data_IF_074763772477
#
_entry.id   IF_074763772477
#
_cell.length_a   1.000
_cell.length_b   1.000
_cell.length_c   1.000
_cell.angle_alpha   90.00
_cell.angle_beta   90.00
_cell.angle_gamma   90.00
#
_symmetry.space_group_name_H-M   'P 1'
#
loop_
_entity.id
_entity.type
_entity.pdbx_description
1 polymer ?
#
# COMPACT_ATOMS: atom_id res chain seq x y z
N UNK A 1 -1.30 -37.41 -4.75
CA UNK A 1 -3.20 -37.79 -4.24
C UNK A 1 -3.45 -36.85 -3.28
N UNK A 2 -4.11 -35.69 -3.59
CA UNK A 2 -4.37 -35.01 -2.79
C UNK A 2 -6.23 -35.40 -2.24
N UNK A 3 -7.10 -36.18 -2.73
CA UNK A 3 -7.82 -36.65 -2.46
C UNK A 3 -7.88 -37.65 -1.44
N UNK A 4 -6.78 -38.60 -0.94
CA UNK A 4 -6.20 -39.44 -0.09
C UNK A 4 -5.97 -38.89 1.18
N UNK A 5 -5.56 -37.76 1.07
CA UNK A 5 -5.15 -36.62 1.61
C UNK A 5 -5.90 -35.95 2.55
N UNK A 6 -7.02 -35.53 2.06
CA UNK A 6 -8.87 -35.22 2.51
C UNK A 6 -9.51 -36.28 3.08
N UNK A 7 -9.55 -37.53 2.89
CA UNK A 7 -10.27 -38.39 3.77
C UNK A 7 -9.14 -38.35 4.91
N UNK A 8 -7.76 -38.43 4.64
CA UNK A 8 -7.39 -38.59 6.51
C UNK A 8 -7.26 -37.12 6.83
N UNK A 9 -7.15 -35.78 6.46
CA UNK A 9 -8.09 -34.69 6.86
C UNK A 9 -9.29 -34.86 7.93
N UNK A 10 -10.29 -35.92 7.04
CA UNK A 10 -11.86 -36.10 7.19
C UNK A 10 -11.74 -36.43 8.79
N UNK A 11 -10.97 -37.82 8.63
CA UNK A 11 -10.84 -38.71 9.92
C UNK A 11 -10.43 -37.63 11.37
N UNK A 12 -9.68 -36.54 11.01
CA UNK A 12 -9.34 -35.81 12.14
C UNK A 12 -9.99 -34.79 12.94
N UNK A 13 -11.20 -34.54 11.83
CA UNK A 13 -12.56 -33.67 12.63
C UNK A 13 -13.74 -34.86 13.38
N UNK A 14 -14.18 -34.54 14.24
CA UNK A 14 -14.55 -35.18 15.32
C UNK A 14 -15.92 -35.11 15.72
N UNK A 15 -17.05 -34.82 14.76
CA UNK A 15 -18.44 -34.35 15.83
C UNK A 15 -18.99 -35.33 16.77
N UNK A 16 -19.83 -34.32 18.15
CA UNK A 16 -20.20 -35.05 18.95
C UNK A 16 -21.38 -35.82 18.30
N UNK A 17 -22.08 -36.91 18.96
CA UNK A 17 -23.66 -37.42 19.05
C UNK A 17 -24.38 -36.69 19.15
N UNK A 18 -24.43 -35.60 19.80
CA UNK A 18 -25.48 -34.39 19.97
C UNK A 18 -26.19 -33.18 18.88
N UNK A 19 -26.93 -33.42 19.12
CA UNK A 19 -27.66 -32.85 18.16
C UNK A 19 -27.30 -31.14 17.74
N UNK A 20 -27.03 -31.06 16.13
CA UNK A 20 -26.31 -29.65 15.93
C UNK A 20 -27.12 -28.82 17.07
N UNK A 21 -27.79 -28.32 17.05
CA UNK A 21 -28.38 -27.23 17.94
C UNK A 21 -28.44 -27.03 19.44
N UNK A 22 -28.12 -27.98 20.28
CA UNK A 22 -27.92 -28.43 21.89
C UNK A 22 -26.31 -27.60 21.74
N UNK A 23 -26.61 -27.04 23.03
CA UNK A 23 -25.14 -26.35 23.61
C UNK A 23 -24.33 -27.40 23.97
N UNK A 24 -24.61 -28.43 24.28
CA UNK A 24 -23.16 -29.58 24.17
C UNK A 24 -22.91 -29.85 23.28
N UNK A 25 -23.22 -29.50 21.46
CA UNK A 25 -22.44 -30.15 20.72
C UNK A 25 -21.37 -29.20 20.25
N UNK A 26 -20.42 -30.73 20.22
CA UNK A 26 -19.12 -30.56 20.53
C UNK A 26 -17.90 -30.37 18.93
N UNK A 27 -17.56 -29.90 18.54
CA UNK A 27 -16.54 -30.21 17.57
C UNK A 27 -14.78 -30.68 17.84
N UNK A 28 -14.33 -31.80 17.90
CA UNK A 28 -13.24 -31.59 18.17
C UNK A 28 -12.10 -32.01 16.76
N UNK A 29 -10.95 -31.30 16.67
CA UNK A 29 -10.21 -31.57 15.74
C UNK A 29 -8.47 -31.57 16.19
N UNK A 30 -8.03 -32.96 15.31
CA UNK A 30 -6.98 -33.64 15.63
C UNK A 30 -5.78 -32.96 15.06
N UNK A 31 -4.87 -32.10 15.25
CA UNK A 31 -3.78 -31.63 14.56
C UNK A 31 -2.45 -32.28 14.10
N UNK A 32 -2.34 -33.67 14.94
CA UNK A 32 -1.14 -34.79 14.82
C UNK A 32 -0.84 -34.92 13.51
N UNK A 33 -1.95 -34.95 12.47
CA UNK A 33 -1.40 -34.76 11.08
C UNK A 33 -0.61 -33.30 10.64
N UNK A 34 -0.93 -32.38 10.90
CA UNK A 34 0.15 -31.21 11.21
C UNK A 34 1.29 -30.92 11.61
N UNK A 35 1.25 -31.12 12.62
CA UNK A 35 2.05 -30.89 13.73
C UNK A 35 2.43 -32.23 14.51
N UNK A 36 3.27 -33.39 14.23
CA UNK A 36 3.45 -34.33 14.90
C UNK A 36 4.26 -34.30 15.92
N UNK A 37 3.70 -34.69 17.38
CA UNK A 37 4.47 -34.54 18.54
C UNK A 37 5.45 -35.50 19.05
N UNK A 38 6.88 -34.98 18.86
CA UNK A 38 7.88 -35.39 19.24
C UNK A 38 9.30 -35.25 17.80
N UNK A 39 8.91 -34.70 16.77
CA UNK A 39 9.86 -34.90 16.06
C UNK A 39 11.04 -34.12 15.84
N UNK A 40 12.54 -33.99 15.70
CA UNK A 40 13.26 -33.05 15.86
C UNK A 40 12.81 -32.02 14.62
N UNK A 41 13.30 -31.21 14.04
CA UNK A 41 12.80 -29.97 13.53
C UNK A 41 13.58 -30.92 11.66
N UNK A 42 12.72 -30.77 10.83
CA UNK A 42 11.55 -30.05 10.42
C UNK A 42 10.29 -30.63 11.47
N UNK A 43 9.38 -29.48 11.85
CA UNK A 43 8.39 -29.56 12.81
C UNK A 43 6.76 -29.92 12.10
N UNK A 44 7.49 -29.14 10.94
CA UNK A 44 5.71 -28.87 9.97
C UNK A 44 5.77 -30.03 8.46
N UNK A 45 6.53 -31.26 8.56
CA UNK A 45 6.16 -31.91 7.38
C UNK A 45 4.97 -32.18 6.79
N UNK A 46 4.00 -32.49 7.01
CA UNK A 46 2.56 -32.48 6.59
C UNK A 46 2.15 -31.01 5.65
N UNK A 47 2.20 -30.39 6.98
CA UNK A 47 2.18 -28.50 6.55
C UNK A 47 2.93 -28.44 5.30
N UNK A 48 3.76 -27.96 5.65
CA UNK A 48 4.82 -27.99 4.47
C UNK A 48 5.01 -28.72 3.05
N UNK A 49 4.55 -29.97 3.13
CA UNK A 49 4.13 -30.61 2.04
C UNK A 49 2.99 -29.98 1.13
N UNK A 50 1.93 -29.95 1.72
CA UNK A 50 0.73 -29.15 1.21
C UNK A 50 0.84 -27.47 0.82
N UNK A 51 2.46 -26.92 1.44
CA UNK A 51 2.52 -25.70 0.53
C UNK A 51 2.89 -25.79 -0.34
N UNK A 52 3.95 -26.52 -0.23
CA UNK A 52 4.98 -26.96 -1.29
C UNK A 52 4.54 -27.44 -2.90
N UNK A 53 3.25 -28.01 -2.48
CA UNK A 53 2.59 -28.67 -3.32
C UNK A 53 1.43 -27.75 -4.10
N UNK A 54 0.96 -27.00 -3.76
CA UNK A 54 0.11 -25.22 -3.99
C UNK A 54 -1.11 -26.69 -3.60
N UNK A 55 -1.19 -27.30 -2.85
CA UNK A 55 -2.69 -27.92 -2.73
C UNK A 55 -3.98 -27.31 -2.33
N UNK A 56 -4.88 -27.12 -3.33
CA UNK A 56 -6.01 -25.72 -3.15
C UNK A 56 -6.95 -26.78 -1.82
N UNK A 57 -7.16 -27.75 -2.25
CA UNK A 57 -8.24 -28.23 -1.79
C UNK A 57 -8.19 -28.91 0.17
N UNK A 58 -6.59 -29.38 0.21
CA UNK A 58 -6.24 -29.36 1.37
C UNK A 58 -6.18 -28.29 2.41
N UNK A 59 -5.57 -27.04 1.43
CA UNK A 59 -5.51 -25.98 2.23
C UNK A 59 -7.25 -25.43 3.16
N UNK A 60 -8.10 -25.24 1.89
CA UNK A 60 -9.46 -25.22 2.08
C UNK A 60 -10.22 -25.86 2.90
N UNK A 61 -9.70 -26.77 3.20
CA UNK A 61 -9.97 -27.96 4.44
C UNK A 61 -9.89 -27.29 6.17
N UNK A 62 -11.35 -27.71 6.35
CA UNK A 62 -11.78 -27.30 7.62
C UNK A 62 -10.67 -27.32 8.83
N UNK A 63 -10.00 -28.55 9.11
CA UNK A 63 -8.96 -28.67 9.92
C UNK A 63 -7.83 -27.65 9.88
N UNK A 64 -7.81 -27.41 8.27
CA UNK A 64 -6.21 -26.49 8.15
C UNK A 64 -6.72 -24.92 8.42
N UNK A 65 -8.01 -24.77 8.14
CA UNK A 65 -8.80 -23.60 8.25
C UNK A 65 -8.95 -23.10 10.31
N UNK A 66 -8.90 -24.45 10.56
CA UNK A 66 -9.26 -23.93 12.02
C UNK A 66 -7.83 -24.03 12.89
N UNK A 67 -7.03 -25.28 12.51
CA UNK A 67 -5.57 -25.11 12.82
C UNK A 67 -4.95 -23.52 12.82
N UNK A 68 -5.00 -23.09 11.77
CA UNK A 68 -4.82 -21.84 11.20
C UNK A 68 -5.40 -20.79 12.58
N UNK A 69 -6.63 -20.76 12.72
CA UNK A 69 -6.90 -19.72 13.08
C UNK A 69 -6.87 -19.80 14.89
N UNK A 70 -6.85 -21.32 15.16
CA UNK A 70 -6.24 -21.07 16.64
C UNK A 70 -5.10 -21.00 17.06
N UNK A 71 -4.20 -21.38 15.77
CA UNK A 71 -2.87 -20.72 15.78
C UNK A 71 -2.54 -18.93 15.65
N UNK A 72 -3.30 -18.67 14.76
CA UNK A 72 -3.05 -17.33 14.75
C UNK A 72 -3.55 -16.35 15.90
N UNK A 73 -4.42 -17.10 16.28
CA UNK A 73 -5.17 -16.18 17.58
C UNK A 73 -4.70 -16.11 19.14
N UNK A 74 -3.63 -16.80 18.72
CA UNK A 74 -2.92 -17.60 20.56
C UNK A 74 -1.65 -15.89 20.10
N UNK A 75 -0.61 -16.21 19.70
CA UNK A 75 0.34 -15.00 19.90
C UNK A 75 0.88 -14.30 18.36
N UNK A 76 0.32 -15.15 17.58
CA UNK A 76 0.87 -14.56 15.92
C UNK A 76 -0.10 -13.49 15.53
N UNK A 77 -0.94 -13.33 15.82
CA UNK A 77 -1.75 -12.60 15.82
C UNK A 77 -0.89 -10.75 16.20
N UNK A 78 -0.41 -11.38 17.70
CA UNK A 78 -0.38 -9.87 18.38
C UNK A 78 0.59 -9.44 18.13
N UNK A 79 2.08 -10.65 17.39
CA UNK A 79 3.36 -9.83 17.01
C UNK A 79 3.29 -9.73 16.04
N UNK A 80 2.79 -10.20 14.84
CA UNK A 80 2.50 -9.31 14.05
C UNK A 80 1.80 -8.11 13.34
N UNK A 81 0.86 -8.03 15.02
CA UNK A 81 0.55 -6.28 14.92
C UNK A 81 0.79 -5.37 15.62
N UNK A 82 1.83 -6.15 16.70
CA UNK A 82 2.76 -5.10 17.28
C UNK A 82 4.11 -4.62 16.51
N UNK A 83 4.67 -5.93 15.34
CA UNK A 83 5.52 -5.43 14.64
C UNK A 83 4.61 -4.28 13.51
N UNK A 84 3.30 -4.40 13.00
CA UNK A 84 2.81 -3.21 11.94
C UNK A 84 2.86 -2.25 12.79
N UNK A 85 2.42 -1.78 14.03
CA UNK A 85 2.59 -1.08 14.86
C UNK A 85 3.67 -0.18 14.72
N UNK A 86 5.05 -0.81 15.19
CA UNK A 86 6.72 0.15 15.05
C UNK A 86 6.80 0.13 14.04
N UNK A 87 6.28 -0.67 12.98
CA UNK A 87 6.77 0.17 11.58
C UNK A 87 6.04 1.06 11.02
N UNK A 88 4.06 1.54 11.46
CA UNK A 88 3.43 2.57 11.28
C UNK A 88 4.10 3.70 12.04
N UNK A 89 4.48 3.46 13.64
CA UNK A 89 5.13 4.86 14.00
C UNK A 89 6.92 5.35 12.96
N UNK A 90 6.92 4.22 12.82
CA UNK A 90 7.97 4.61 12.10
C UNK A 90 8.22 5.39 11.02
N UNK A 91 7.15 5.03 9.86
CA UNK A 91 6.44 5.03 8.56
C UNK A 91 6.07 6.99 9.02
N UNK A 92 5.39 6.83 10.17
CA UNK A 92 4.26 8.41 10.12
C UNK A 92 5.80 8.99 10.61
N UNK A 93 6.63 8.70 11.88
CA UNK A 93 7.87 10.33 12.13
C UNK A 93 8.84 10.15 11.07
N UNK A 94 8.80 9.55 9.87
CA UNK A 94 9.60 9.59 8.54
C UNK A 94 9.05 10.61 7.37
N UNK A 95 7.75 10.58 7.51
CA UNK A 95 7.08 11.58 6.90
C UNK A 95 6.92 12.72 7.11
N UNK A 96 6.70 12.56 8.66
CA UNK A 96 6.73 14.19 9.39
C UNK A 96 8.03 14.58 9.20
N UNK A 97 9.21 13.89 9.22
CA UNK A 97 10.69 14.20 9.31
C UNK A 97 10.80 14.63 8.01
N UNK A 98 10.45 14.33 6.55
CA UNK A 98 10.40 14.43 5.50
C UNK A 98 9.62 16.05 5.02
N UNK A 99 8.53 15.68 5.30
CA UNK A 99 7.74 17.37 5.34
C UNK A 99 8.17 18.43 5.92
N UNK A 100 8.92 18.06 7.36
CA UNK A 100 9.82 19.34 7.67
C UNK A 100 10.34 19.85 7.21
N UNK A 101 11.80 18.94 6.56
CA UNK A 101 12.53 18.86 5.72
C UNK A 101 12.38 19.86 4.51
N UNK A 102 10.76 19.69 3.60
CA UNK A 102 11.12 20.26 2.25
C UNK A 102 10.22 21.71 2.63
N UNK A 103 9.57 21.82 3.94
CA UNK A 103 8.90 22.43 4.24
C UNK A 103 10.34 24.05 4.42
N UNK A 104 11.05 23.61 5.28
CA UNK A 104 12.56 24.75 5.41
C UNK A 104 13.34 24.77 4.15
N UNK A 105 13.43 23.62 3.16
CA UNK A 105 14.09 23.86 2.36
C UNK A 105 13.10 24.98 0.92
N UNK A 106 12.08 24.66 0.81
CA UNK A 106 11.44 25.59 -0.15
C UNK A 106 11.18 27.22 0.46
N UNK A 107 10.93 27.59 1.84
CA UNK A 107 11.34 28.55 2.84
C UNK A 107 12.68 29.54 2.42
N UNK A 108 14.04 28.18 2.83
CA UNK A 108 15.05 28.97 2.27
C UNK A 108 15.06 29.45 0.80
N UNK A 109 14.71 28.52 -0.24
CA UNK A 109 14.51 29.10 -1.77
C UNK A 109 14.20 30.07 -1.84
N UNK A 110 12.36 30.58 -1.59
CA UNK A 110 11.62 31.35 -1.86
C UNK A 110 12.81 33.23 -0.74
N UNK A 111 13.52 32.83 -0.33
CA UNK A 111 14.17 33.70 0.60
C UNK A 111 15.18 33.88 -0.55
N UNK A 112 16.13 33.03 -1.36
CA UNK A 112 16.99 33.68 -2.15
C UNK A 112 16.35 34.28 -3.16
N UNK A 113 15.25 34.16 -3.42
CA UNK A 113 15.11 34.54 -4.81
C UNK A 113 14.39 36.16 -4.60
N UNK A 114 13.86 36.72 -2.78
CA UNK A 114 13.33 37.82 -2.80
C UNK A 114 14.59 38.64 -2.27
N UNK A 115 15.77 38.30 -2.03
CA UNK A 115 17.10 38.61 -1.85
C UNK A 115 17.68 39.68 -3.36
N UNK A 116 17.41 38.52 -4.59
CA UNK A 116 18.28 38.69 -5.48
C UNK A 116 17.14 39.64 -6.46
N UNK A 117 15.66 39.54 -6.23
CA UNK A 117 14.82 40.77 -6.87
C UNK A 117 14.79 42.14 -6.06
N UNK A 118 15.18 42.30 -4.80
CA UNK A 118 15.60 43.66 -4.09
C UNK A 118 16.87 44.52 -4.43
N UNK A 119 17.74 43.54 -4.88
CA UNK A 119 19.41 43.98 -5.35
C UNK A 119 19.26 44.54 -6.61
N UNK A 120 18.26 44.40 -7.52
CA UNK A 120 18.27 44.85 -8.47
C UNK A 120 17.13 46.43 -8.98
N UNK A 121 16.27 46.64 -7.62
CA UNK A 121 15.55 47.88 -7.87
C UNK A 121 16.15 49.34 -7.42
N UNK A 122 17.15 49.39 -6.93
CA UNK A 122 18.31 50.58 -6.88
C UNK A 122 19.42 51.23 -7.51
N UNK A 123 19.48 51.26 -9.40
CA UNK A 123 20.36 52.14 -9.59
C UNK A 123 19.58 52.84 -10.24
N UNK A 124 18.22 53.82 -10.45
CA UNK A 124 18.09 54.92 -10.74
C UNK A 124 18.05 56.00 -9.73
N UNK A 125 19.25 56.45 -9.99
CA UNK A 125 19.81 57.77 -9.34
C UNK A 125 19.25 59.00 -10.93
N UNK A 126 17.96 59.49 -10.25
CA UNK A 126 17.59 60.49 -11.00
C UNK A 126 18.02 61.90 -10.35
N UNK A 127 18.60 62.54 -10.22
CA UNK A 127 19.24 63.70 -10.47
C UNK A 127 18.45 64.99 -11.46
N UNK A 128 17.96 65.67 -10.71
CA UNK A 128 16.91 66.48 -11.83
C UNK A 128 17.92 68.02 -11.66
N UNK A 129 18.71 68.17 -12.43
CA UNK A 129 19.65 69.93 -12.11
C UNK A 129 18.60 70.96 -12.68
N UNK A 130 17.71 71.28 -11.77
CA UNK A 130 17.25 72.65 -12.43
C UNK A 130 18.18 73.97 -11.43
N UNK A 131 18.88 74.60 -11.76
CA UNK A 131 18.88 76.08 -11.48
C UNK A 131 20.25 76.58 -12.04
N UNK A 132 20.33 77.45 -13.08
CA UNK A 132 21.86 78.27 -13.47
C UNK A 132 22.22 79.18 -12.76
N UNK A 133 23.31 79.17 -11.67
CA UNK A 133 24.29 80.77 -11.36
C UNK A 133 25.59 80.34 -11.84
N UNK A 134 26.22 81.11 -12.46
CA UNK A 134 27.61 81.25 -12.38
C UNK A 134 28.02 82.35 -11.52
N UNK A 135 28.54 82.01 -10.39
CA UNK A 135 30.23 82.24 -10.01
C UNK A 135 30.76 81.80 -9.14
N UNK A 136 31.64 81.59 -9.26
CA UNK A 136 32.71 81.05 -7.76
C UNK A 136 32.41 80.90 -6.59
N UNK A 137 31.79 79.75 -5.99
CA UNK A 137 32.44 79.08 -4.54
C UNK A 137 32.08 77.47 -4.76
N UNK A 138 32.89 77.18 -3.69
CA UNK A 138 33.08 74.99 -2.95
C UNK A 138 31.81 74.74 -3.08
N UNK A 139 31.33 74.12 -3.87
CA UNK A 139 30.33 72.99 -3.24
C UNK A 139 31.01 72.17 -2.08
N UNK A 140 31.22 72.60 -0.47
CA UNK A 140 30.95 71.60 0.19
C UNK A 140 29.68 71.01 0.24
N UNK A 141 29.47 69.82 -0.32
CA UNK A 141 28.56 69.06 0.05
C UNK A 141 28.53 68.25 0.81
N UNK A 142 28.83 68.78 2.27
CA UNK A 142 28.69 67.45 3.56
C UNK A 142 27.85 67.03 3.70
N UNK A 143 26.87 65.91 3.06
CA UNK A 143 26.02 64.85 3.39
C UNK A 143 26.51 64.09 4.35
N UNK A 144 26.39 64.30 5.79
CA UNK A 144 26.66 63.83 7.15
C UNK A 144 24.93 63.37 6.91
N UNK A 145 24.73 61.89 6.23
CA UNK A 145 23.82 60.96 6.46
C UNK A 145 24.09 60.47 7.43
N UNK A 146 23.93 60.26 9.04
CA UNK A 146 23.55 59.73 9.88
C UNK A 146 23.26 58.35 9.51
N UNK A 147 24.36 57.60 8.82
CA UNK A 147 23.80 55.62 8.79
C UNK A 147 24.33 55.47 10.18
N UNK A 148 22.59 55.74 10.53
CA UNK A 148 22.94 54.73 12.16
C UNK A 148 22.39 53.22 11.72
N UNK A 149 23.38 52.38 11.45
CA UNK A 149 23.43 50.73 10.90
C UNK A 149 23.34 50.47 12.53
N UNK A 150 22.39 51.32 13.68
CA UNK A 150 21.95 50.85 14.70
C UNK A 150 20.68 49.71 14.03
N UNK A 151 20.17 49.21 12.71
CA UNK A 151 19.87 48.20 12.58
C UNK A 151 20.61 47.21 12.81
N UNK A 152 20.72 46.53 13.97
CA UNK A 152 21.31 45.01 14.78
C UNK A 152 20.33 44.18 13.53
N UNK A 153 21.33 43.75 11.97
CA UNK A 153 21.24 42.92 11.17
C UNK A 153 22.06 41.82 12.44
N UNK A 154 21.27 40.95 12.87
CA UNK A 154 20.59 40.11 13.11
C UNK A 154 20.96 38.50 12.01
N UNK A 155 21.81 38.94 10.94
CA UNK A 155 22.59 38.32 10.27
C UNK A 155 23.53 37.05 10.96
N UNK A 156 22.58 36.38 12.01
CA UNK A 156 22.87 35.19 11.54
C UNK A 156 21.49 34.33 12.74
N UNK A 157 20.38 34.10 12.22
CA UNK A 157 19.80 32.91 12.50
C UNK A 157 20.37 31.92 12.64
N UNK A 158 21.32 31.51 13.31
CA UNK A 158 21.55 30.21 13.84
C UNK A 158 19.99 29.58 14.61
N UNK A 159 19.58 29.31 14.06
CA UNK A 159 18.49 28.45 14.03
C UNK A 159 19.26 27.37 15.28
N UNK A 160 19.07 27.69 16.20
CA UNK A 160 19.89 26.48 16.81
C UNK A 160 18.97 24.80 17.07
N UNK A 161 19.64 23.92 16.87
CA UNK A 161 18.88 22.66 16.37
C UNK A 161 17.82 22.59 17.35
N UNK A 162 16.80 22.59 16.32
CA UNK A 162 15.61 22.52 17.06
C UNK A 162 15.46 21.30 18.25
N UNK A 163 15.25 21.30 19.45
CA UNK A 163 15.66 19.84 20.41
C UNK A 163 14.69 18.68 19.25
N UNK A 164 13.59 19.41 19.17
CA UNK A 164 12.76 18.57 18.39
C UNK A 164 13.61 17.88 17.47
N UNK A 165 14.14 18.43 16.50
CA UNK A 165 14.93 18.07 14.97
C UNK A 165 15.74 16.76 14.99
N UNK A 166 16.39 17.38 16.35
CA UNK A 166 17.74 16.52 16.80
C UNK A 166 17.12 15.09 17.22
N UNK A 167 16.24 15.20 18.46
CA UNK A 167 15.67 14.01 19.19
C UNK A 167 14.76 13.11 18.24
N UNK A 168 14.07 13.62 17.16
CA UNK A 168 13.29 13.13 16.16
C UNK A 168 13.96 12.29 14.71
N UNK A 169 15.46 12.74 14.87
CA UNK A 169 16.39 12.24 13.95
C UNK A 169 17.15 11.31 15.02
N UNK A 170 17.64 11.29 15.58
CA UNK A 170 18.05 10.16 16.56
C UNK A 170 17.76 9.07 17.30
N UNK A 171 15.79 9.26 16.95
CA UNK A 171 14.80 8.49 17.29
C UNK A 171 15.16 7.29 15.81
N UNK A 172 14.72 8.13 14.66
CA UNK A 172 14.47 7.60 13.16
C UNK A 172 15.67 6.75 13.22
N UNK A 173 16.73 6.97 13.71
CA UNK A 173 18.28 6.34 13.20
C UNK A 173 18.69 5.20 14.67
N UNK A 174 17.76 5.53 15.77
CA UNK A 174 17.74 4.00 16.66
C UNK A 174 17.12 2.93 15.88
N UNK A 175 16.24 3.06 15.86
CA UNK A 175 14.70 2.53 14.93
C UNK A 175 15.27 1.94 13.52
N UNK A 176 16.18 2.46 12.61
CA UNK A 176 16.24 1.74 11.68
C UNK A 176 17.41 1.24 12.19
N UNK A 177 18.57 1.60 13.02
CA UNK A 177 19.30 0.63 12.91
C UNK A 177 19.04 -0.50 13.98
N UNK A 178 17.80 -0.93 14.18
CA UNK A 178 17.67 -2.27 14.79
C UNK A 178 16.72 -2.73 13.92
N UNK A 179 15.85 -2.12 13.01
CA UNK A 179 15.58 -2.86 11.61
C UNK A 179 16.22 -3.43 10.86
N UNK A 180 17.88 -2.81 10.64
CA UNK A 180 18.79 -3.37 9.65
C UNK A 180 19.64 -4.50 10.87
N UNK A 181 19.62 -3.80 11.72
CA UNK A 181 19.88 -5.39 12.67
C UNK A 181 19.17 -6.90 12.51
N UNK A 182 18.35 -6.59 12.49
CA UNK A 182 16.87 -7.97 12.27
C UNK A 182 17.23 -8.37 11.24
N UNK A 183 17.62 -7.01 9.65
CA UNK A 183 17.44 -7.96 8.62
C UNK A 183 18.65 -8.65 7.97
N UNK A 184 19.69 -8.07 9.03
CA UNK A 184 20.77 -8.80 9.23
C UNK A 184 21.16 -10.50 9.45
N UNK A 185 19.72 -10.35 10.03
CA UNK A 185 19.92 -11.66 11.14
C UNK A 185 19.24 -12.33 10.41
N UNK A 186 18.46 -11.80 9.54
CA UNK A 186 17.51 -12.98 8.98
C UNK A 186 18.11 -13.57 7.16
N UNK A 187 18.97 -12.34 7.16
CA UNK A 187 19.46 -12.79 6.00
C UNK A 187 20.32 -13.77 6.62
N UNK A 188 21.49 -13.63 7.28
CA UNK A 188 22.23 -14.98 8.22
C UNK A 188 21.80 -16.16 8.29
N UNK A 189 19.89 -15.90 8.76
CA UNK A 189 19.41 -17.58 8.54
C UNK A 189 19.07 -18.34 7.66
N UNK A 190 18.59 -17.24 6.47
CA UNK A 190 17.64 -17.65 5.27
C UNK A 190 18.66 -17.86 4.27
N UNK A 191 19.88 -17.54 4.43
CA UNK A 191 21.18 -17.53 3.23
C UNK A 191 21.26 -17.26 1.94
N UNK A 192 21.13 -18.07 0.86
CA UNK A 192 20.42 -17.69 -0.37
C UNK A 192 19.21 -18.11 -0.80
N UNK A 193 18.59 -18.23 0.07
CA UNK A 193 17.22 -17.90 -0.11
C UNK A 193 17.01 -16.63 -0.29
N UNK A 194 17.16 -16.20 0.67
CA UNK A 194 16.97 -14.84 1.20
C UNK A 194 17.43 -13.63 -0.07
N UNK A 195 18.40 -14.36 -1.32
CA UNK A 195 18.44 -13.58 -2.35
C UNK A 195 18.18 -13.64 -3.38
N UNK A 196 16.74 -14.93 -3.42
CA UNK A 196 16.26 -14.60 -4.61
C UNK A 196 14.63 -14.14 -4.29
N UNK A 197 14.23 -13.44 -3.27
CA UNK A 197 13.12 -12.64 -2.92
C UNK A 197 13.12 -11.25 -3.09
N UNK A 198 12.42 -10.78 -4.52
CA UNK A 198 12.62 -9.91 -4.79
C UNK A 198 12.06 -8.71 -3.42
N UNK A 199 11.04 -8.70 -2.35
CA UNK A 199 10.80 -8.10 -1.52
C UNK A 199 11.76 -7.59 -0.42
N UNK A 200 12.61 -8.04 -0.28
CA UNK A 200 13.75 -8.07 0.35
C UNK A 200 14.62 -6.80 -0.48
N UNK A 201 14.76 -6.71 -1.35
CA UNK A 201 15.56 -5.52 -2.20
C UNK A 201 15.02 -4.56 -1.90
N UNK A 202 13.45 -4.18 -1.94
CA UNK A 202 12.58 -3.06 -1.75
C UNK A 202 13.06 -2.86 -0.20
N UNK A 203 13.13 -3.46 0.28
CA UNK A 203 13.73 -3.37 1.97
C UNK A 203 14.92 -2.78 2.67
N UNK A 204 15.65 -3.21 1.72
CA UNK A 204 16.86 -2.67 1.59
C UNK A 204 17.17 -1.44 0.91
N UNK A 205 16.96 -1.07 0.23
CA UNK A 205 16.53 -0.10 -0.65
C UNK A 205 15.68 0.99 -0.09
N UNK A 206 14.51 1.19 0.85
CA UNK A 206 14.53 1.74 1.62
C UNK A 206 15.17 1.90 3.00
N UNK A 207 15.95 1.28 3.46
CA UNK A 207 17.04 1.38 4.24
C UNK A 207 18.07 2.04 3.80
N UNK A 208 18.39 2.20 3.26
CA UNK A 208 19.90 2.34 2.44
C UNK A 208 19.07 3.82 1.98
N UNK A 209 17.62 4.79 1.56
CA UNK A 209 17.39 5.65 1.30
C UNK A 209 17.51 6.75 2.36
N UNK A 210 16.83 5.97 3.43
CA UNK A 210 16.61 6.68 4.94
C UNK A 210 17.62 7.03 5.20
N UNK A 211 18.48 6.02 5.43
CA UNK A 211 20.42 6.48 6.16
C UNK A 211 20.88 7.48 5.40
N UNK A 212 20.53 7.21 4.33
CA UNK A 212 21.36 8.30 2.81
C UNK A 212 20.73 10.01 3.48
N UNK A 213 19.48 9.97 3.28
CA UNK A 213 18.33 11.22 3.70
C UNK A 213 18.87 11.45 4.69
N UNK A 214 19.18 11.19 6.27
CA UNK A 214 19.33 10.96 7.62
C UNK A 214 20.85 11.87 7.90
N UNK A 215 21.83 11.13 7.25
CA UNK A 215 23.29 11.44 7.10
C UNK A 215 24.01 12.22 6.30
N UNK A 216 24.94 13.35 6.10
CA UNK A 216 25.36 13.15 7.46
C UNK A 216 24.37 14.24 8.44
N UNK A 217 24.38 14.39 9.76
CA UNK A 217 22.81 15.45 10.29
C UNK A 217 23.67 16.70 10.23
N UNK A 218 22.74 17.22 9.42
CA UNK A 218 23.79 18.54 8.84
C UNK A 218 21.73 19.90 9.13
N UNK A 219 22.42 21.26 8.71
CA UNK A 219 21.20 21.82 9.09
C UNK A 219 20.55 21.73 7.58
N UNK A 220 21.45 21.93 6.67
CA UNK A 220 21.06 22.14 4.88
C UNK A 220 21.11 20.58 4.50
N UNK A 221 20.06 20.54 3.65
CA UNK A 221 19.89 18.76 2.64
C UNK A 221 20.28 19.33 1.74
N UNK A 222 20.86 18.33 1.11
CA UNK A 222 21.42 18.35 -0.28
C UNK A 222 20.32 18.20 -1.13
N UNK A 223 20.61 18.53 -2.72
CA UNK A 223 19.06 17.98 -3.37
C UNK A 223 19.34 16.59 -3.72
N UNK A 224 20.45 15.70 -3.43
CA UNK A 224 20.53 14.21 -3.62
C UNK A 224 19.88 13.51 -2.51
N UNK A 225 19.88 14.51 -1.28
CA UNK A 225 19.26 13.65 0.03
C UNK A 225 17.75 13.85 -0.25
N UNK A 226 17.66 14.87 -0.73
CA UNK A 226 15.40 15.40 -0.86
C UNK A 226 15.71 14.19 -1.96
N UNK A 227 16.13 14.43 -3.20
CA UNK A 227 15.79 12.98 -4.21
C UNK A 227 16.03 11.51 -3.68
N UNK A 228 16.79 11.52 -2.59
CA UNK A 228 16.84 9.87 -1.67
C UNK A 228 15.24 9.54 -0.89
N UNK A 229 14.88 11.15 -0.15
CA UNK A 229 13.84 11.20 0.54
C UNK A 229 12.60 10.80 -0.31
N UNK A 230 12.39 11.49 -1.37
CA UNK A 230 11.19 10.94 -2.24
C UNK A 230 11.15 9.51 -2.64
N UNK A 231 12.32 8.70 -3.08
CA UNK A 231 12.23 7.51 -3.34
C UNK A 231 12.20 6.70 -2.01
N UNK A 232 12.28 7.15 -1.09
CA UNK A 232 12.02 6.60 0.36
C UNK A 232 10.86 6.90 0.81
N UNK A 233 9.89 7.64 0.59
CA UNK A 233 8.89 8.19 0.58
C UNK A 233 7.91 7.21 -0.14
N UNK A 234 8.12 6.95 -1.54
CA UNK A 234 7.76 6.33 -2.66
C UNK A 234 7.40 4.85 -1.99
N UNK A 235 8.84 4.23 -1.74
CA UNK A 235 9.24 2.36 -1.30
C UNK A 235 8.61 2.67 -0.01
N UNK A 236 8.27 3.25 1.18
CA UNK A 236 8.13 2.99 2.26
C UNK A 236 6.16 2.57 2.16
N UNK A 237 5.93 3.71 1.50
CA UNK A 237 4.05 3.11 0.94
C UNK A 237 3.76 2.11 0.28
N UNK A 238 4.73 1.31 -0.61
CA UNK A 238 4.87 0.03 -1.54
C UNK A 238 5.07 -0.93 0.05
N UNK A 239 6.05 -0.42 0.82
CA UNK A 239 6.34 -1.48 2.16
C UNK A 239 5.28 -1.52 3.05
N UNK A 240 4.46 -0.54 3.41
CA UNK A 240 3.31 -0.67 4.10
C UNK A 240 2.07 -1.50 3.11
N UNK A 241 1.60 -1.16 1.63
CA UNK A 241 0.96 -2.37 1.41
C UNK A 241 1.23 -3.70 1.22
N UNK A 242 2.48 -4.12 1.25
CA UNK A 242 3.09 -5.26 1.59
C UNK A 242 3.14 -6.03 3.03
N UNK A 243 2.87 -5.23 4.03
CA UNK A 243 2.05 -5.48 5.36
C UNK A 243 0.65 -5.42 5.34
N UNK A 244 0.08 -4.82 4.63
CA UNK A 244 -1.39 -5.10 4.62
C UNK A 244 -1.92 -6.09 4.33
N UNK A 245 -0.92 -6.40 2.85
CA UNK A 245 -1.45 -7.84 2.21
C UNK A 245 -1.61 -9.01 3.30
N UNK A 246 -1.24 -9.26 4.61
CA UNK A 246 -1.14 -10.25 5.97
C UNK A 246 -2.13 -10.22 6.51
N UNK A 247 -2.99 -8.89 6.13
CA UNK A 247 -4.23 -8.34 7.16
C UNK A 247 -5.36 -9.20 6.35
N UNK A 248 -6.38 -10.13 7.48
CA UNK A 248 -7.34 -10.34 6.87
C UNK A 248 -8.45 -9.40 6.24
N UNK A 249 -9.27 -10.15 5.23
CA UNK A 249 -10.03 -9.28 4.11
C UNK A 249 -8.98 -7.79 3.27
N UNK A 250 -8.67 -7.22 4.00
CA UNK A 250 -7.84 -6.07 3.11
C UNK A 250 -6.60 -6.71 2.33
N UNK A 251 -5.89 -8.15 2.70
CA UNK A 251 -5.41 -9.30 2.00
C UNK A 251 -5.17 -9.55 0.59
N UNK A 252 -7.02 -9.91 0.79
CA UNK A 252 -7.64 -10.66 -0.63
C UNK A 252 -7.42 -9.56 -1.88
N UNK A 253 -7.93 -8.51 -1.31
CA UNK A 253 -7.99 -7.27 -2.35
C UNK A 253 -6.97 -6.58 -2.62
N UNK A 254 -5.70 -6.61 -1.75
CA UNK A 254 -4.38 -6.29 -2.42
C UNK A 254 -3.65 -8.02 -3.37
N UNK A 255 -3.76 -8.78 -2.93
CA UNK A 255 -3.50 -9.86 -3.58
C UNK A 255 -4.21 -9.64 -4.84
N UNK A 256 -5.41 -9.39 -4.93
CA UNK A 256 -5.89 -9.38 -6.70
C UNK A 256 -5.89 -8.45 -7.36
N UNK A 257 -5.39 -7.23 -6.60
CA UNK A 257 -4.64 -5.97 -7.44
C UNK A 257 -3.66 -6.09 -7.69
N UNK A 258 -2.69 -6.97 -7.00
CA UNK A 258 -1.46 -7.27 -7.37
C UNK A 258 -0.91 -8.51 -8.37
N UNK A 259 -2.15 -9.16 -8.98
CA UNK A 259 -2.25 -10.53 -9.78
C UNK A 259 -3.13 -9.58 -11.12
N UNK A 260 -3.78 -8.65 -10.96
CA UNK A 260 -4.47 -7.92 -11.81
C UNK A 260 -3.57 -6.86 -12.62
N UNK A 261 -2.71 -6.45 -11.50
CA UNK A 261 -1.54 -5.38 -11.52
C UNK A 261 -0.43 -6.34 -12.92
N UNK A 262 -0.41 -7.51 -12.06
CA UNK A 262 1.18 -7.97 -12.81
C UNK A 262 0.33 -8.57 -14.58
N UNK A 263 -1.08 -8.81 -14.96
CA UNK A 263 -1.85 -9.27 -15.73
C UNK A 263 -1.58 -7.38 -16.49
N UNK A 264 -2.43 -6.48 -16.29
CA UNK A 264 -1.73 -5.13 -16.96
C UNK A 264 -0.82 -4.91 -17.18
N UNK A 265 0.58 -5.41 -16.72
CA UNK A 265 1.75 -5.17 -17.21
C UNK A 265 2.10 -5.97 -18.32
N UNK A 266 1.50 -7.14 -18.39
CA UNK A 266 1.76 -8.19 -19.35
C UNK A 266 0.98 -7.56 -20.54
N UNK A 267 -0.04 -7.04 -20.55
CA UNK A 267 -0.89 -6.33 -21.79
C UNK A 267 0.09 -5.47 -22.05
N UNK A 268 0.25 -4.35 -21.10
CA UNK A 268 1.09 -3.17 -21.39
C UNK A 268 2.29 -3.06 -22.46
N UNK A 269 3.10 -4.18 -22.40
CA UNK A 269 4.10 -4.50 -23.46
C UNK A 269 3.34 -4.39 -24.90
N UNK A 270 2.15 -5.06 -24.86
CA UNK A 270 2.10 -4.95 -26.27
C UNK A 270 1.36 -3.57 -26.67
N UNK A 271 0.70 -2.40 -25.63
CA UNK A 271 0.46 -0.80 -25.95
C UNK A 271 1.41 -0.08 -26.04
N UNK A 272 2.23 -0.46 -25.23
CA UNK A 272 3.91 0.36 -25.44
C UNK A 272 4.25 0.21 -27.07
N UNK A 273 4.21 -1.21 -27.56
CA UNK A 273 4.34 -1.13 -29.08
C UNK A 273 3.96 -0.12 -30.07
N UNK A 274 2.79 -0.34 -29.75
CA UNK A 274 1.55 0.89 -30.79
C UNK A 274 1.90 1.87 -30.33
N UNK A 275 2.05 2.53 -28.89
CA UNK A 275 2.51 4.10 -28.45
C UNK A 275 3.93 4.36 -28.97
N UNK A 276 4.80 3.52 -29.09
CA UNK A 276 6.14 3.55 -30.23
C UNK A 276 5.80 4.25 -31.22
N UNK A 277 4.85 3.24 -32.35
CA UNK A 277 4.58 3.69 -33.78
C UNK A 277 3.59 4.70 -33.86
N UNK A 278 2.81 5.50 -32.52
CA UNK A 278 1.91 6.06 -33.15
C UNK A 278 2.63 7.52 -32.38
N UNK A 279 3.72 7.82 -31.46
CA UNK A 279 4.85 8.65 -30.95
C UNK A 279 5.50 8.56 -32.37
N UNK A 280 6.53 8.04 -32.97
CA UNK A 280 7.13 8.25 -34.13
C UNK A 280 6.01 8.95 -34.94
N UNK A 281 4.66 8.82 -35.07
CA UNK A 281 4.18 9.48 -36.31
C UNK A 281 4.09 11.06 -35.66
N UNK A 282 3.86 10.99 -34.16
CA UNK A 282 3.41 12.52 -33.80
C UNK A 282 4.92 13.34 -33.65
N UNK A 283 5.73 12.52 -33.34
CA UNK A 283 6.89 13.84 -33.62
C UNK A 283 7.25 14.28 -34.91
N UNK A 284 6.91 13.53 -35.94
CA UNK A 284 6.85 13.98 -37.50
C UNK A 284 6.05 15.33 -37.56
N UNK A 285 4.42 14.93 -36.91
CA UNK A 285 3.59 15.27 -37.30
C UNK A 285 3.27 16.67 -36.70
N UNK A 286 3.95 16.61 -35.45
CA UNK A 286 3.43 18.05 -34.29
C UNK A 286 5.25 18.64 -34.00
N UNK A 287 5.90 18.40 -35.15
CA UNK A 287 7.75 18.77 -34.94
C UNK A 287 7.48 20.29 -34.04
N UNK A 288 6.70 21.15 -34.51
CA UNK A 288 6.61 23.00 -33.93
C UNK A 288 6.02 22.42 -32.70
N UNK A 289 5.41 21.68 -32.09
CA UNK A 289 4.53 21.74 -30.41
C UNK A 289 5.57 21.01 -29.51
N UNK A 290 6.16 21.57 -28.34
CA UNK A 290 6.59 21.74 -26.96
C UNK A 290 6.39 20.23 -26.42
N UNK A 291 5.33 19.36 -26.54
CA UNK A 291 4.46 18.10 -26.49
C UNK A 291 5.83 17.23 -27.20
N UNK A 292 6.08 17.58 -28.30
CA UNK A 292 6.44 16.20 -29.51
C UNK A 292 7.94 16.86 -29.70
N UNK A 293 8.63 17.84 -29.32
CA UNK A 293 9.43 18.48 -29.78
C UNK A 293 11.05 17.38 -29.51
N UNK A 294 10.91 16.52 -28.55
CA UNK A 294 12.00 15.30 -28.34
C UNK A 294 11.40 13.65 -28.06
N UNK A 295 11.54 12.74 -28.63
CA UNK A 295 11.22 11.92 -29.27
C UNK A 295 10.56 11.13 -27.93
N UNK A 296 11.63 10.84 -26.45
CA UNK A 296 11.00 10.32 -25.41
C UNK A 296 10.40 11.31 -24.99
N UNK A 297 9.81 12.27 -24.94
CA UNK A 297 9.02 13.28 -24.38
C UNK A 297 7.61 12.97 -25.21
N UNK A 298 7.87 12.74 -27.01
CA UNK A 298 6.61 12.17 -27.59
C UNK A 298 6.27 10.81 -27.09
N UNK A 299 6.73 9.96 -26.70
CA UNK A 299 6.23 8.74 -26.09
C UNK A 299 5.52 8.85 -24.85
N UNK A 300 5.61 10.09 -24.00
CA UNK A 300 4.99 10.33 -22.93
C UNK A 300 3.69 10.91 -23.39
N UNK A 301 3.88 11.89 -24.11
CA UNK A 301 3.09 12.69 -24.81
C UNK A 301 1.85 11.84 -25.21
N UNK A 302 2.19 10.69 -26.14
CA UNK A 302 1.36 10.11 -26.33
C UNK A 302 0.93 8.94 -25.85
N UNK A 303 1.67 8.52 -24.46
CA UNK A 303 0.80 7.43 -23.74
C UNK A 303 -0.14 8.28 -22.81
N UNK A 304 0.06 9.45 -22.29
CA UNK A 304 -0.67 10.49 -21.72
C UNK A 304 -2.09 10.49 -22.72
N UNK A 305 -2.05 10.98 -24.07
CA UNK A 305 -3.25 10.85 -25.20
C UNK A 305 -3.79 10.10 -25.23
N UNK A 306 -3.55 8.54 -24.92
CA UNK A 306 -3.88 7.29 -24.64
C UNK A 306 -5.20 7.16 -23.58
N UNK A 307 -4.58 7.79 -22.48
CA UNK A 307 -5.46 8.42 -21.84
C UNK A 307 -6.89 8.81 -21.34
N UNK A 308 -7.00 9.69 -22.83
CA UNK A 308 -7.59 10.90 -22.97
C UNK A 308 -7.58 11.98 -23.06
N UNK A 309 -6.51 12.05 -22.58
CA UNK A 309 -5.71 13.90 -22.38
C UNK A 309 -6.00 14.22 -23.45
N UNK A 310 -6.18 14.68 -24.29
CA UNK A 310 -6.25 15.34 -25.92
C UNK A 310 -6.68 17.25 -25.55
N UNK A 311 -4.85 17.64 -25.52
CA UNK A 311 -4.99 19.02 -26.06
C UNK A 311 -5.64 19.40 -27.07
N UNK A 312 -6.95 19.19 -27.97
CA UNK A 312 -7.30 19.45 -29.15
C UNK A 312 -6.90 20.88 -29.60
N UNK A 313 -7.53 21.81 -28.79
CA UNK A 313 -7.17 23.01 -29.08
C UNK A 313 -6.14 23.45 -29.35
N UNK A 314 -4.79 23.59 -28.44
CA UNK A 314 -3.55 23.98 -28.72
C UNK A 314 -3.33 23.15 -29.94
N UNK A 315 -3.42 21.75 -30.41
CA UNK A 315 -2.95 21.18 -31.14
C UNK A 315 -3.04 21.56 -32.70
N UNK A 316 -4.82 21.75 -32.66
CA UNK A 316 -5.24 21.97 -34.09
C UNK A 316 -5.93 23.32 -34.23
N UNK A 317 -5.99 24.11 -32.88
CA UNK A 317 -7.25 25.53 -33.15
C UNK A 317 -5.91 26.42 -33.30
N UNK A 318 -5.06 26.30 -32.29
CA UNK A 318 -4.01 27.42 -32.08
C UNK A 318 -2.98 27.26 -32.91
N UNK A 319 -2.75 26.33 -33.57
CA UNK A 319 -1.79 25.86 -34.50
C UNK A 319 -2.01 26.28 -36.29
N UNK A 320 -2.96 26.74 -36.42
CA UNK A 320 -3.82 27.47 -37.41
C UNK A 320 -3.51 25.86 -38.52
N UNK A 321 -4.20 26.62 -39.86
CA UNK A 321 -4.05 25.72 -40.77
C UNK A 321 -2.93 25.05 -42.26
N UNK A 322 -1.57 24.29 -41.14
CA UNK A 322 -0.64 24.00 -41.22
C UNK A 322 -0.75 23.23 -42.72
N UNK A 323 0.28 23.25 -43.12
CA UNK A 323 0.49 21.70 -44.06
C UNK A 323 0.18 20.74 -43.71
N UNK A 324 -0.28 19.73 -44.25
CA UNK A 324 -1.12 18.44 -43.94
C UNK A 324 -1.96 18.87 -42.74
N UNK A 325 -2.72 19.41 -42.48
CA UNK A 325 -3.56 19.70 -41.59
C UNK A 325 -4.81 18.48 -41.54
N UNK A 326 -5.13 18.00 -42.87
CA UNK A 326 -6.07 17.32 -43.15
C UNK A 326 -5.46 16.01 -42.64
N UNK A 327 -4.60 15.23 -42.75
CA UNK A 327 -4.05 14.71 -42.86
C UNK A 327 -3.32 14.20 -41.19
N UNK A 328 -3.32 15.41 -40.52
CA UNK A 328 -3.16 15.69 -38.97
C UNK A 328 -4.16 15.02 -38.28
N UNK A 329 -5.49 15.81 -38.42
CA UNK A 329 -7.12 15.16 -38.54
C UNK A 329 -7.32 13.87 -38.19
N UNK A 330 -7.21 13.19 -40.04
CA UNK A 330 -7.30 11.93 -39.99
C UNK A 330 -6.28 10.46 -39.11
N UNK A 331 -4.99 11.04 -38.83
CA UNK A 331 -4.14 10.25 -37.89
C UNK A 331 -4.54 10.83 -36.80
N UNK A 332 -5.03 11.65 -36.47
CA UNK A 332 -5.49 12.01 -34.95
C UNK A 332 -7.03 10.91 -34.45
N UNK A 333 -7.63 10.82 -35.30
CA UNK A 333 -9.37 10.19 -35.37
C UNK A 333 -8.93 8.65 -35.27
N UNK A 334 -8.06 8.12 -35.91
CA UNK A 334 -7.47 6.84 -35.90
C UNK A 334 -6.94 6.39 -34.78
N UNK A 335 -6.00 7.24 -34.34
CA UNK A 335 -5.29 7.13 -33.11
C UNK A 335 -6.67 7.23 -31.72
N UNK A 336 -7.38 7.88 -32.17
CA UNK A 336 -8.50 8.26 -31.12
C UNK A 336 -9.63 6.67 -30.85
N UNK A 337 -9.78 6.05 -31.98
CA UNK A 337 -10.58 4.93 -32.56
C UNK A 337 -9.81 3.80 -32.08
N UNK A 338 -8.51 3.59 -32.10
CA UNK A 338 -7.90 2.59 -31.73
C UNK A 338 -7.29 2.57 -30.74
N UNK A 339 -6.47 3.51 -29.94
CA UNK A 339 -5.82 3.62 -28.62
C UNK A 339 -6.60 4.41 -27.33
N UNK A 340 -7.65 4.59 -27.85
CA UNK A 340 -8.51 5.41 -26.84
C UNK A 340 -9.86 4.50 -27.03
N UNK A 341 -10.61 3.99 -27.74
CA UNK A 341 -11.94 3.41 -27.69
C UNK A 341 -11.31 1.89 -27.51
N UNK A 342 -10.88 1.41 -28.39
CA UNK A 342 -10.55 -0.19 -28.55
C UNK A 342 -9.59 -0.75 -27.59
N UNK A 343 -8.04 0.01 -27.15
CA UNK A 343 -7.69 -0.28 -26.47
C UNK A 343 -7.75 -0.22 -25.24
N UNK A 344 -8.12 1.05 -24.61
CA UNK A 344 -8.55 1.19 -23.18
C UNK A 344 -9.93 -0.20 -22.96
N UNK A 345 -11.03 -0.26 -23.73
CA UNK A 345 -11.88 -1.48 -23.78
C UNK A 345 -11.57 -2.49 -23.77
N UNK A 346 -10.37 -2.73 -24.38
CA UNK A 346 -9.67 -4.15 -24.31
C UNK A 346 -9.46 -4.48 -22.78
N UNK A 347 -8.30 -3.65 -22.38
CA UNK A 347 -7.82 -3.31 -21.24
C UNK A 347 -8.92 -3.44 -20.08
N UNK A 348 -9.91 -2.89 -20.31
CA UNK A 348 -11.28 -2.87 -18.82
C UNK A 348 -11.76 -4.31 -18.85
N UNK A 349 -12.11 -4.41 -20.25
CA UNK A 349 -13.00 -5.85 -20.65
C UNK A 349 -11.96 -7.10 -19.69
N UNK A 350 -10.89 -7.18 -20.18
CA UNK A 350 -9.71 -8.31 -19.76
C UNK A 350 -9.84 -7.82 -18.16
N UNK A 351 -9.61 -6.81 -17.80
CA UNK A 351 -9.15 -6.75 -16.09
C UNK A 351 -10.43 -7.25 -15.51
N UNK A 352 -11.61 -6.79 -15.80
CA UNK A 352 -13.16 -7.38 -15.20
C UNK A 352 -12.86 -8.74 -15.36
N UNK A 353 -13.10 -9.40 -16.52
CA UNK A 353 -13.53 -10.85 -17.07
C UNK A 353 -13.03 -11.72 -16.22
N UNK A 354 -11.73 -11.28 -15.58
CA UNK A 354 -10.45 -12.42 -14.72
C UNK A 354 -11.30 -12.30 -13.22
N UNK A 355 -11.78 -10.56 -12.83
CA UNK A 355 -11.30 -10.52 -11.25
C UNK A 355 -12.37 -11.60 -10.33
N UNK A 356 -13.15 -12.24 -10.80
CA UNK A 356 -13.50 -13.40 -9.63
C UNK A 356 -13.57 -14.53 -9.28
N UNK A 357 -12.38 -15.27 -10.44
CA UNK A 357 -11.72 -15.73 -10.53
C UNK A 357 -10.19 -15.98 -9.85
N UNK A 358 -9.40 -14.82 -10.07
CA UNK A 358 -8.17 -14.26 -9.56
C UNK A 358 -8.59 -13.74 -8.07
N UNK A 359 -10.21 -13.43 -7.69
CA UNK A 359 -10.29 -13.32 -6.06
C UNK A 359 -10.56 -14.65 -5.76
N UNK A 360 -11.29 -15.48 -5.58
CA UNK A 360 -11.02 -17.03 -5.66
C UNK A 360 -9.95 -17.42 -4.87
N UNK A 361 -8.86 -17.32 -5.92
CA UNK A 361 -6.90 -17.61 -5.87
C UNK A 361 -6.96 -16.90 -4.71
N UNK A 362 -6.86 -15.59 -4.56
CA UNK A 362 -6.19 -14.34 -3.65
C UNK A 362 -6.73 -15.21 -2.07
N UNK A 363 -7.68 -15.79 -2.16
CA UNK A 363 -8.15 -16.36 -0.67
C UNK A 363 -7.43 -17.43 -0.80
N UNK A 364 -6.99 -18.19 -1.35
CA UNK A 364 -6.33 -19.69 -0.85
C UNK A 364 -4.94 -19.00 -0.55
N UNK A 365 -3.85 -18.08 -1.45
CA UNK A 365 -2.89 -17.22 -1.99
C UNK A 365 -2.88 -16.73 -0.23
N UNK A 366 -3.83 -16.23 0.36
CA UNK A 366 -3.91 -15.31 1.64
C UNK A 366 -3.42 -16.20 2.54
N UNK A 367 -4.05 -17.56 2.62
CA UNK A 367 -3.99 -18.62 3.75
C UNK A 367 -2.54 -19.31 3.58
N UNK A 368 -2.36 -19.46 2.65
CA UNK A 368 -0.83 -19.73 2.38
C UNK A 368 0.19 -18.99 2.95
N UNK A 369 0.18 -17.64 2.69
CA UNK A 369 0.89 -16.57 3.02
C UNK A 369 1.04 -16.84 4.95
N UNK A 370 -0.43 -16.35 5.37
CA UNK A 370 -0.32 -16.77 7.16
C UNK A 370 -0.05 -18.00 7.28
N UNK A 371 -0.12 -19.13 6.59
CA UNK A 371 0.75 -20.76 7.17
C UNK A 371 2.35 -20.46 6.90
N UNK A 372 3.12 -19.68 5.92
CA UNK A 372 4.36 -19.69 5.87
C UNK A 372 5.17 -18.72 7.04
N UNK A 373 4.42 -17.61 7.44
CA UNK A 373 4.41 -16.66 8.22
C UNK A 373 4.70 -17.71 9.63
N UNK A 374 3.41 -17.95 10.17
CA UNK A 374 3.34 -19.30 11.36
C UNK A 374 5.04 -19.85 11.55
N UNK A 375 5.08 -20.65 10.29
CA UNK A 375 6.19 -21.63 10.19
C UNK A 375 7.34 -20.94 10.32
N UNK A 376 7.81 -20.19 9.74
CA UNK A 376 8.77 -18.69 9.69
C UNK A 376 8.78 -18.60 11.45
N UNK A 377 7.70 -17.34 12.01
CA UNK A 377 7.85 -17.57 13.17
C UNK A 377 8.38 -18.55 14.28
N UNK A 378 7.73 -19.82 13.92
CA UNK A 378 7.46 -21.13 15.08
C UNK A 378 9.42 -21.30 14.41
N UNK A 379 9.87 -21.62 13.29
CA UNK A 379 10.97 -22.05 12.63
C UNK A 379 12.15 -20.85 13.68
N UNK A 380 11.82 -19.53 13.97
CA UNK A 380 12.68 -18.88 14.20
C UNK A 380 13.25 -18.63 15.43
N UNK A 381 14.50 -18.17 15.78
CA UNK A 381 14.97 -18.03 17.54
C UNK A 381 13.82 -17.77 18.91
N UNK A 382 12.70 -17.16 18.25
CA UNK A 382 11.94 -16.95 19.12
C UNK A 382 11.33 -17.68 19.65
N UNK A 383 10.80 -18.94 18.84
CA UNK A 383 10.55 -20.52 19.38
C UNK A 383 11.24 -20.78 20.21
N UNK A 384 12.82 -20.23 20.94
CA UNK A 384 13.53 -21.02 21.32
C UNK A 384 13.30 -20.08 23.37
N UNK A 385 12.88 -18.79 23.03
CA UNK A 385 12.63 -17.88 24.11
C UNK A 385 11.43 -18.66 25.07
N UNK A 386 11.99 -18.97 26.24
CA UNK A 386 10.68 -19.18 27.63
C UNK A 386 9.57 -18.30 27.44
N UNK A 387 9.32 -17.19 27.00
CA UNK A 387 8.09 -16.70 26.80
C UNK A 387 7.31 -16.86 25.57
N UNK A 388 7.87 -17.75 24.36
CA UNK A 388 7.20 -18.39 23.16
C UNK A 388 6.84 -19.85 23.13
N UNK A 389 7.88 -20.29 24.55
CA UNK A 389 6.89 -21.86 24.48
C UNK A 389 6.01 -22.03 24.62
N UNK A 390 5.41 -23.06 23.93
CA UNK A 390 3.86 -22.75 23.75
C UNK A 390 3.96 -24.67 24.18
N UNK A 391 2.39 -24.66 24.82
CA UNK A 391 1.68 -26.37 25.23
C UNK A 391 1.40 -26.57 23.73
N UNK A 392 2.09 -28.05 23.99
CA UNK A 392 1.74 -28.76 22.31
C UNK A 392 0.30 -29.37 22.44
N UNK A 393 -0.76 -28.57 22.31
CA UNK A 393 -2.00 -28.88 22.31
C UNK A 393 -2.59 -29.83 20.75
N UNK A 394 -2.15 -31.01 20.76
CA UNK A 394 -3.04 -32.09 19.21
C UNK A 394 -3.75 -32.13 19.26
N UNK A 395 -5.19 -31.81 20.15
CA UNK A 395 -6.47 -31.53 20.07
C UNK A 395 -6.97 -30.24 20.75
N UNK A 396 -8.14 -29.46 19.52
CA UNK A 396 -9.01 -28.59 19.85
C UNK A 396 -10.52 -28.69 19.89
N UNK A 397 -11.29 -28.60 20.76
CA UNK A 397 -12.49 -28.77 20.81
C UNK A 397 -13.14 -27.74 20.68
N UNK A 398 -14.53 -27.18 19.85
CA UNK A 398 -15.10 -26.40 20.15
C UNK A 398 -16.57 -26.37 20.36
N UNK A 399 -17.21 -25.63 20.75
CA UNK A 399 -18.74 -25.79 21.93
C UNK A 399 -19.33 -24.67 20.90
N UNK A 400 -19.80 -24.70 19.43
CA UNK A 400 -20.56 -24.07 18.63
C UNK A 400 -21.67 -22.48 19.03
N UNK A 401 -22.48 -23.33 19.59
CA UNK A 401 -23.84 -23.00 20.50
C UNK A 401 -23.49 -21.91 22.19
N UNK A 402 -22.26 -22.35 22.20
CA UNK A 402 -21.98 -21.45 23.72
C UNK A 402 -22.00 -19.39 23.50
N UNK A 403 -22.74 -19.37 24.15
CA UNK A 403 -22.19 -17.36 24.28
C UNK A 403 -20.71 -17.31 23.94
N UNK A 404 -20.50 -16.31 23.11
CA UNK A 404 -18.85 -16.02 23.03
C UNK A 404 -18.79 -14.85 23.80
N UNK A 405 -17.27 -14.66 24.65
CA UNK A 405 -16.97 -13.43 25.16
C UNK A 405 -16.78 -12.23 23.88
N UNK A 406 -16.73 -11.17 24.15
CA UNK A 406 -16.80 -10.14 22.99
C UNK A 406 -15.24 -10.11 22.66
N UNK A 407 -14.35 -10.62 24.04
CA UNK A 407 -12.80 -10.30 23.32
C UNK A 407 -12.74 -11.54 22.42
N UNK A 408 -13.29 -12.73 22.04
CA UNK A 408 -13.44 -14.34 21.51
C UNK A 408 -13.62 -13.21 20.40
N UNK A 409 -15.07 -12.45 20.38
CA UNK A 409 -15.41 -12.03 18.91
C UNK A 409 -14.53 -11.31 18.24
N UNK A 410 -13.97 -10.30 19.26
CA UNK A 410 -12.78 -9.46 18.44
C UNK A 410 -11.79 -10.12 17.86
N UNK A 411 -10.83 -11.12 18.68
CA UNK A 411 -10.18 -11.95 18.37
C UNK A 411 -10.15 -13.17 17.06
N UNK A 412 -11.73 -12.95 16.56
CA UNK A 412 -12.15 -13.92 15.57
C UNK A 412 -12.45 -12.96 14.52
N UNK A 413 -12.85 -11.77 14.36
CA UNK A 413 -12.64 -10.44 13.32
C UNK A 413 -10.93 -10.78 13.27
N UNK A 414 -10.02 -10.38 14.06
CA UNK A 414 -8.14 -10.19 13.86
C UNK A 414 -7.90 -11.33 13.06
N UNK A 415 -8.89 -12.47 13.17
CA UNK A 415 -8.51 -13.55 12.40
C UNK A 415 -9.24 -14.23 11.08
N UNK A 416 -9.78 -12.74 10.78
CA UNK A 416 -10.68 -13.23 9.47
C UNK A 416 -11.78 -14.14 9.44
N UNK A 417 -11.74 -14.83 10.64
CA UNK A 417 -12.61 -15.71 10.27
C UNK A 417 -13.81 -15.61 10.37
N UNK A 418 -14.60 -14.26 10.09
CA UNK A 418 -16.11 -13.74 10.65
C UNK A 418 -17.01 -14.01 8.89
N UNK A 419 -15.98 -14.30 7.68
CA UNK A 419 -16.70 -14.11 6.42
C UNK A 419 -16.31 -15.45 5.90
N UNK A 420 -15.92 -16.60 6.55
CA UNK A 420 -15.84 -17.29 5.77
C UNK A 420 -16.26 -18.90 6.59
N UNK A 421 -16.76 -18.59 7.97
CA UNK A 421 -17.22 -19.60 8.15
C UNK A 421 -19.11 -19.93 8.36
N UNK A 422 -19.39 -18.95 7.56
CA UNK A 422 -20.86 -18.55 7.39
C UNK A 422 -21.27 -18.87 5.61
N UNK A 423 -20.38 -19.03 5.05
CA UNK A 423 -20.94 -19.56 3.55
C UNK A 423 -20.38 -20.81 2.67
N UNK A 424 -20.09 -21.29 3.53
CA UNK A 424 -19.43 -22.76 2.99
C UNK A 424 -20.42 -23.82 3.90
N UNK A 425 -21.30 -23.92 4.96
CA UNK A 425 -21.74 -24.76 5.65
C UNK A 425 -22.74 -24.83 4.98
N UNK A 426 -23.75 -24.07 4.17
CA UNK A 426 -24.80 -24.16 3.53
C UNK A 426 -25.14 -24.59 2.38
N UNK A 427 -24.11 -25.31 1.46
CA UNK A 427 -24.25 -25.96 -0.02
C UNK A 427 -24.03 -26.99 0.14
N UNK A 428 -23.64 -28.26 1.52
CA UNK A 428 -23.63 -29.59 1.73
C UNK A 428 -24.87 -30.12 2.23
N UNK A 429 -25.94 -30.94 2.13
CA UNK A 429 -26.57 -31.73 3.08
C UNK A 429 -27.49 -31.59 3.39
N UNK A 430 -28.55 -30.46 3.04
CA UNK A 430 -30.39 -30.09 3.46
C UNK A 430 -30.79 -29.55 2.25
N UNK A 431 -31.31 -30.63 1.43
CA UNK A 431 -32.39 -30.22 0.68
C UNK A 431 -33.72 -31.12 0.98
N UNK A 432 -34.01 -29.58 1.50
CA UNK A 432 -35.52 -29.70 1.26
C UNK A 432 -36.42 -29.21 2.70
N UNK A 433 -36.30 -28.15 3.65
CA UNK A 433 -37.05 -27.68 4.40
C UNK A 433 -36.90 -26.46 5.39
N UNK A 434 -36.03 -25.18 4.28
CA UNK A 434 -35.53 -23.97 4.92
C UNK A 434 -36.52 -23.00 3.93
N UNK A 435 -36.31 -23.13 2.79
CA UNK A 435 -37.12 -22.12 2.18
C UNK A 435 -38.80 -22.03 2.31
N UNK A 436 -39.50 -22.61 2.82
CA UNK A 436 -40.96 -22.28 3.63
C UNK A 436 -40.86 -21.21 5.10
N UNK A 437 -39.82 -21.74 6.01
CA UNK A 437 -39.39 -21.28 7.49
C UNK A 437 -39.01 -19.45 7.05
N UNK A 438 -38.22 -19.31 6.04
CA UNK A 438 -37.64 -17.91 5.69
C UNK A 438 -39.00 -17.23 5.39
N UNK A 439 -39.90 -17.75 4.53
CA UNK A 439 -41.04 -16.79 3.33
C UNK A 439 -41.79 -16.45 4.45
N UNK A 440 -42.28 -17.68 5.67
CA UNK A 440 -43.34 -17.35 6.61
C UNK A 440 -42.76 -16.44 7.82
N UNK A 441 -41.69 -16.25 7.72
CA UNK A 441 -40.98 -15.16 9.28
C UNK A 441 -41.08 -13.77 8.44
N UNK A 442 -40.76 -13.69 7.20
CA UNK A 442 -40.68 -12.39 6.35
C UNK A 442 -42.35 -11.47 6.45
N UNK A 443 -43.00 -12.75 6.06
CA UNK A 443 -44.59 -12.42 6.19
C UNK A 443 -44.90 -11.60 7.40
N UNK A 444 -44.83 -12.52 8.50
CA UNK A 444 -44.88 -11.90 9.76
C UNK A 444 -44.26 -10.84 10.48
N UNK A 445 -43.69 -10.16 9.51
CA UNK A 445 -42.69 -9.36 10.14
C UNK A 445 -42.66 -8.13 9.24
N UNK A 446 -43.29 -7.97 8.02
CA UNK A 446 -43.86 -7.30 7.23
C UNK A 446 -45.60 -6.83 7.74
N UNK A 447 -46.03 -7.94 8.17
CA UNK A 447 -47.42 -7.15 9.23
C UNK A 447 -47.30 -6.95 10.38
N UNK A 448 -46.58 -7.14 11.33
CA UNK A 448 -46.30 -6.40 12.46
C UNK A 448 -45.49 -4.89 12.14
N UNK A 449 -45.13 -4.69 10.82
CA UNK A 449 -44.29 -3.39 10.57
C UNK A 449 -45.72 -2.34 10.06
N UNK A 450 -46.84 -3.13 8.99
CA UNK A 450 -47.91 -2.30 8.54
C UNK A 450 -48.75 -1.96 9.78
N UNK A 451 -48.69 -3.17 10.82
CA UNK A 451 -50.16 -2.78 11.18
C UNK A 451 -49.24 -1.21 12.95
N UNK A 452 -47.92 -1.30 12.87
CA UNK A 452 -47.19 0.19 13.55
C UNK A 452 -47.29 1.22 12.93
N UNK A 453 -46.96 0.82 11.46
CA UNK A 453 -47.44 2.09 10.41
C UNK A 453 -49.34 2.48 10.58
N UNK A 454 -49.97 1.83 10.53
CA UNK A 454 -51.35 1.78 11.18
C UNK A 454 -51.69 2.68 12.47
N UNK A 455 -51.22 2.17 13.26
CA UNK A 455 -51.51 2.85 14.62
C UNK A 455 -50.93 4.14 14.65
N UNK A 456 -49.66 4.29 13.77
CA UNK A 456 -48.71 5.83 13.94
C UNK A 456 -49.87 7.08 13.27
N UNK A 457 -50.46 6.76 11.87
CA UNK A 457 -51.19 7.42 11.28
C UNK A 457 -52.51 7.76 12.07
N UNK A 458 -52.96 6.49 12.96
CA UNK A 458 -54.30 6.54 13.66
C UNK A 458 -53.69 7.62 14.59
N UNK A 459 -52.96 8.00 15.00
CA UNK A 459 -52.42 8.71 16.30
C UNK A 459 -51.91 10.38 15.66
N UNK A 460 -51.59 10.42 14.91
CA UNK A 460 -51.21 11.64 14.07
C UNK A 460 -52.94 12.43 13.26
N UNK A 461 -54.17 11.69 13.36
CA UNK A 461 -55.32 12.43 12.96
C UNK A 461 -56.07 12.42 14.58
#
# INVERSE_FOLDING_TARGET
>A
MPDNAKILLDRCVVKSDDKPQSLDYQITYDFFLLEPTGSKPPMFDGLQAIIDNNDEQCLTHKLCKKYFSVKWREKECYLYLAYLFIYLCFHVLFNVRVALVCRCYNTSDAESENTTSNNVTMLNNFTMLNNVTMLNNVTMLNNVTMLNNDTMVTSSNYVKPDQARLITTTVIVIVISFIILKELFQMHIQRWRYFKQVSNYFKWTLHVCVLYFVFPVENKRTKRQIVSAIIAICISWFNLIWFLRRVPDIGTYILTLQKVFITLVKMLSLIVLFCMAFASIFYLLFVKESRFANFPIAIISTFVAMLGDFSYDHLFVEGGHEHFHDFKLVMFIVFILLMVVLVNNVLIGLAVGDTDRVMSMAKVQRLRQQMKFIMEVESSLFSKLACFKRKKDTTHTEYPNHKKSWADSFNRLLAGEINTFYNEDDEGDDEGVDDVLTLHKIEEMMQTRLENYHKKMMQDC
#
